data_IF_935674998267
#
_entry.id   IF_935674998267
#
_cell.length_a   1.000
_cell.length_b   1.000
_cell.length_c   1.000
_cell.angle_alpha   90.00
_cell.angle_beta   90.00
_cell.angle_gamma   90.00
#
_symmetry.space_group_name_H-M   'P 1'
#
loop_
_entity.id
_entity.type
_entity.pdbx_description
1 polymer ?
#
# COMPACT_ATOMS: atom_id res chain seq x y z
N UNK A 1 7.41 26.98 -2.48
CA UNK A 1 7.22 28.35 -1.80
C UNK A 1 8.30 28.10 -0.31
N UNK A 2 8.66 29.70 0.33
CA UNK A 2 8.97 29.84 1.43
C UNK A 2 8.58 28.78 2.21
N UNK A 3 7.27 28.58 2.92
CA UNK A 3 6.64 27.27 3.38
C UNK A 3 6.66 26.26 3.25
N UNK A 4 6.88 25.71 2.13
CA UNK A 4 7.16 24.31 2.16
C UNK A 4 8.86 23.86 2.42
N UNK A 5 9.62 24.87 2.16
CA UNK A 5 11.26 24.75 2.80
C UNK A 5 10.93 24.72 4.29
N UNK A 6 10.28 25.92 4.71
CA UNK A 6 10.21 25.82 6.55
C UNK A 6 9.23 24.75 7.02
N UNK A 7 8.36 24.21 6.18
CA UNK A 7 7.68 22.50 6.43
C UNK A 7 8.64 21.49 6.33
N UNK A 8 9.66 21.48 5.72
CA UNK A 8 10.37 20.16 5.03
C UNK A 8 11.72 20.58 6.25
N UNK A 9 11.88 21.70 6.55
CA UNK A 9 13.32 22.11 7.47
C UNK A 9 13.23 21.25 8.74
N UNK A 10 12.43 20.60 9.34
CA UNK A 10 12.64 19.91 10.26
C UNK A 10 12.36 18.42 9.99
N UNK A 11 12.50 18.27 8.63
CA UNK A 11 13.06 16.74 8.26
C UNK A 11 14.26 16.82 7.47
N UNK A 12 15.15 17.23 7.48
CA UNK A 12 16.52 17.54 6.94
C UNK A 12 17.19 16.95 5.97
N UNK A 13 17.03 15.27 6.30
CA UNK A 13 16.89 14.29 5.07
C UNK A 13 16.12 14.72 3.98
N UNK A 14 15.04 14.40 3.93
CA UNK A 14 13.44 15.26 2.93
C UNK A 14 13.81 16.69 2.27
N UNK A 15 14.53 17.39 3.01
CA UNK A 15 14.70 18.25 2.60
C UNK A 15 16.15 18.19 1.39
N UNK A 16 17.07 17.82 1.87
CA UNK A 16 18.11 17.22 0.88
C UNK A 16 18.18 16.67 -0.44
N UNK A 17 17.22 15.89 0.19
CA UNK A 17 16.85 14.95 -0.89
C UNK A 17 15.52 15.99 -2.22
N UNK A 18 14.90 16.84 -1.44
CA UNK A 18 14.01 17.20 -2.46
C UNK A 18 14.99 18.25 -3.25
N UNK A 19 15.68 19.02 -2.75
CA UNK A 19 17.09 20.21 -2.92
C UNK A 19 17.51 19.85 -4.39
N UNK A 20 18.12 18.25 -3.95
CA UNK A 20 19.03 17.83 -5.20
C UNK A 20 18.02 17.15 -6.37
N UNK A 21 16.86 16.49 -5.99
CA UNK A 21 16.53 15.36 -7.24
C UNK A 21 14.65 16.36 -7.38
N UNK A 22 14.61 17.67 -7.04
CA UNK A 22 13.13 18.15 -7.19
C UNK A 22 12.68 17.75 -8.60
N UNK A 23 13.75 18.56 -9.45
CA UNK A 23 13.56 17.97 -10.98
C UNK A 23 12.91 16.96 -11.46
N UNK A 24 13.90 15.51 -11.01
CA UNK A 24 13.78 14.62 -11.16
C UNK A 24 12.58 13.94 -11.10
N UNK A 25 12.15 14.21 -9.78
CA UNK A 25 10.69 14.08 -9.02
C UNK A 25 9.21 14.56 -10.00
N UNK A 26 9.50 15.84 -10.44
CA UNK A 26 8.46 16.79 -10.94
C UNK A 26 8.74 15.63 -12.69
N UNK A 27 9.89 14.97 -13.09
CA UNK A 27 9.48 14.49 -14.22
C UNK A 27 9.24 12.87 -13.87
N UNK A 28 9.33 12.29 -12.85
CA UNK A 28 9.16 11.21 -12.56
C UNK A 28 7.36 11.24 -12.18
N UNK A 29 7.15 11.96 -11.68
CA UNK A 29 5.95 12.01 -11.05
C UNK A 29 4.94 13.61 -11.46
N UNK A 30 4.80 13.36 -12.95
CA UNK A 30 4.26 14.58 -13.34
C UNK A 30 2.65 14.78 -13.01
N UNK A 31 1.78 15.74 -12.64
CA UNK A 31 0.81 16.12 -12.23
C UNK A 31 1.23 16.54 -10.43
N UNK A 32 2.35 16.08 -10.04
CA UNK A 32 2.48 15.96 -8.59
C UNK A 32 2.97 17.30 -8.34
N UNK A 33 2.29 17.79 -7.60
CA UNK A 33 2.71 19.24 -6.36
C UNK A 33 3.82 19.67 -5.87
N UNK A 34 4.09 20.63 -5.31
CA UNK A 34 4.74 21.09 -4.51
C UNK A 34 4.36 20.17 -3.01
N UNK A 35 2.77 20.63 -3.11
CA UNK A 35 2.39 20.10 -1.53
C UNK A 35 2.42 18.59 -1.18
N UNK A 36 2.05 17.89 -2.27
CA UNK A 36 2.54 16.21 -2.46
C UNK A 36 3.57 15.76 -1.55
N UNK A 37 4.90 16.20 -2.97
CA UNK A 37 6.14 16.36 -2.56
C UNK A 37 6.48 16.16 -0.78
N UNK A 38 6.06 17.56 -0.35
CA UNK A 38 6.29 18.24 1.38
C UNK A 38 5.25 17.01 2.00
N UNK A 39 4.63 17.07 1.23
CA UNK A 39 3.38 15.71 2.06
C UNK A 39 4.07 13.94 1.87
N UNK A 40 4.97 14.04 1.35
CA UNK A 40 5.85 12.43 1.42
C UNK A 40 6.96 12.95 2.48
N UNK A 41 7.74 13.97 2.16
CA UNK A 41 8.78 14.17 3.00
C UNK A 41 8.76 14.73 4.37
N UNK A 42 7.57 14.80 4.81
CA UNK A 42 7.10 15.00 6.42
C UNK A 42 6.54 13.58 7.07
N UNK A 43 6.82 12.64 5.84
CA UNK A 43 7.10 11.22 6.67
C UNK A 43 8.07 10.40 7.17
N UNK A 44 7.99 10.25 8.25
CA UNK A 44 9.28 9.67 9.22
C UNK A 44 10.73 8.67 7.67
N UNK A 45 9.80 7.98 6.93
CA UNK A 45 10.18 7.77 5.73
C UNK A 45 10.72 8.14 4.74
N UNK A 46 10.28 9.57 4.93
CA UNK A 46 9.88 10.63 3.38
C UNK A 46 11.11 10.62 2.97
N UNK A 47 12.33 11.02 2.71
CA UNK A 47 13.52 10.97 1.76
C UNK A 47 13.37 9.84 0.74
N UNK A 48 13.64 8.52 1.96
CA UNK A 48 13.66 7.09 1.50
C UNK A 48 12.56 7.12 0.53
N UNK A 49 11.09 7.20 1.12
CA UNK A 49 10.43 7.51 0.23
C UNK A 49 10.30 7.84 -1.27
N UNK A 50 10.43 9.04 -1.20
CA UNK A 50 11.21 10.23 -2.39
C UNK A 50 11.84 9.28 -3.42
N UNK A 51 12.88 8.94 -2.71
CA UNK A 51 13.91 7.96 -3.63
C UNK A 51 13.43 7.11 -4.00
N UNK A 52 12.57 5.85 -3.45
CA UNK A 52 11.92 4.91 -4.19
C UNK A 52 11.03 5.28 -5.12
N UNK A 53 10.24 6.47 -5.24
CA UNK A 53 9.30 6.93 -6.16
C UNK A 53 9.91 7.18 -7.51
N UNK A 54 11.13 7.99 -7.43
CA UNK A 54 12.49 8.16 -8.19
C UNK A 54 12.94 6.61 -9.09
N UNK A 55 13.06 5.84 -8.48
CA UNK A 55 13.67 4.57 -9.03
C UNK A 55 12.22 3.58 -9.16
N UNK A 56 10.85 3.68 -8.94
CA UNK A 56 10.01 2.61 -9.00
C UNK A 56 9.28 3.35 -9.84
N UNK A 57 8.68 4.13 -9.67
CA UNK A 57 7.63 5.57 -10.66
C UNK A 57 7.40 4.78 -12.08
N UNK A 58 8.74 4.50 -12.41
CA UNK A 58 8.68 4.31 -14.38
C UNK A 58 8.26 3.01 -14.41
N UNK A 59 8.67 2.02 -13.48
CA UNK A 59 7.82 0.56 -13.92
C UNK A 59 6.33 0.49 -12.63
N UNK A 60 6.35 1.07 -12.02
CA UNK A 60 4.99 1.20 -11.54
C UNK A 60 3.28 1.76 -12.11
N UNK A 61 4.13 2.62 -12.98
CA UNK A 61 3.37 3.71 -13.90
C UNK A 61 3.09 2.73 -15.29
N UNK A 62 3.93 1.78 -15.66
CA UNK A 62 3.75 0.49 -16.37
C UNK A 62 3.15 -1.33 -16.04
N UNK A 63 2.86 -1.73 -17.02
CA UNK A 63 2.03 -3.06 -16.59
C UNK A 63 2.78 -3.57 -15.83
N UNK A 64 2.03 -4.29 -14.36
CA UNK A 64 0.61 -4.63 -15.02
C UNK A 64 -0.44 -3.79 -14.47
N UNK A 65 0.71 -2.59 -13.58
CA UNK A 65 -0.39 -2.04 -12.26
C UNK A 65 -0.92 -0.62 -12.77
N UNK A 66 -0.25 0.18 -13.83
CA UNK A 66 -0.45 1.19 -14.72
C UNK A 66 -0.47 2.08 -13.54
N UNK A 67 -0.03 2.29 -12.24
CA UNK A 67 -0.36 3.29 -11.55
C UNK A 67 -0.72 4.97 -11.77
N UNK A 68 -1.49 5.57 -11.54
CA UNK A 68 -1.46 7.43 -11.38
C UNK A 68 -0.78 7.98 -10.51
N UNK A 69 -0.17 8.99 -10.77
CA UNK A 69 0.29 9.92 -10.04
C UNK A 69 0.08 9.73 -8.70
N UNK A 70 -1.40 10.11 -8.28
CA UNK A 70 -2.01 10.35 -7.49
C UNK A 70 -1.91 8.87 -6.35
N UNK A 71 -2.17 7.72 -7.25
CA UNK A 71 -2.05 6.21 -6.48
C UNK A 71 -0.24 6.26 -5.93
N UNK A 72 0.75 6.49 -6.66
CA UNK A 72 1.67 6.16 -6.42
C UNK A 72 1.82 7.45 -4.62
N UNK A 73 1.45 8.82 -4.99
CA UNK A 73 1.56 9.42 -4.06
C UNK A 73 1.31 8.75 -2.67
N UNK A 74 -0.40 8.21 -2.92
CA UNK A 74 -0.73 7.96 -2.11
C UNK A 74 -0.25 6.70 -0.82
N UNK A 75 0.21 5.65 -1.83
CA UNK A 75 1.04 4.40 -1.30
C UNK A 75 2.00 5.09 -0.59
N UNK A 76 3.16 6.06 -0.85
CA UNK A 76 4.59 6.74 -0.44
C UNK A 76 3.93 7.48 1.17
N UNK A 77 3.25 8.27 0.78
CA UNK A 77 2.62 9.31 1.85
C UNK A 77 2.31 8.09 3.34
N UNK A 78 1.23 7.34 2.95
CA UNK A 78 0.49 6.63 3.96
C UNK A 78 1.43 4.85 4.46
N UNK A 79 2.06 4.29 3.28
CA UNK A 79 2.56 3.00 3.45
C UNK A 79 3.92 3.52 3.54
N UNK A 80 4.53 4.21 2.89
CA UNK A 80 5.93 4.61 3.52
C UNK A 80 7.05 4.30 2.23
N UNK A 81 8.21 4.39 2.06
CA UNK A 81 9.26 3.80 1.28
C UNK A 81 9.38 1.89 1.42
N UNK A 82 8.44 1.41 2.76
CA UNK A 82 8.46 -0.63 2.70
C UNK A 82 7.54 -0.35 1.54
N UNK A 83 6.15 0.13 1.67
CA UNK A 83 5.01 -0.54 0.71
C UNK A 83 5.58 0.04 -0.71
N UNK A 84 5.91 1.06 -1.04
CA UNK A 84 6.14 1.41 -2.41
C UNK A 84 7.29 0.31 -3.30
N UNK A 85 8.30 -0.43 -2.44
CA UNK A 85 9.56 -1.23 -2.48
C UNK A 85 8.21 -2.68 -2.77
N UNK A 86 7.52 -2.39 -1.84
CA UNK A 86 6.63 -3.77 -1.67
C UNK A 86 5.77 -4.04 -3.14
N UNK A 87 5.08 -3.18 -3.84
CA UNK A 87 3.99 -2.72 -4.40
C UNK A 87 4.66 -3.53 -5.81
N UNK A 88 6.02 -2.66 -6.09
CA UNK A 88 6.83 -3.07 -7.38
C UNK A 88 7.69 -4.17 -7.44
N UNK A 89 7.88 -4.94 -5.87
CA UNK A 89 8.60 -6.41 -5.98
C UNK A 89 7.57 -7.39 -6.50
N UNK A 90 6.53 -7.00 -5.88
CA UNK A 90 5.51 -7.98 -6.00
C UNK A 90 4.11 -7.56 -6.99
N UNK A 91 4.44 -6.51 -8.23
CA UNK A 91 3.57 -5.86 -8.36
C UNK A 91 2.48 -7.42 -9.64
N UNK A 92 3.50 -8.42 -10.69
CA UNK A 92 3.64 -9.60 -11.31
C UNK A 92 2.37 -10.36 -10.29
N UNK A 93 3.39 -10.93 -8.60
CA UNK A 93 2.64 -11.88 -8.39
C UNK A 93 0.85 -11.50 -7.56
N UNK A 94 1.03 -9.82 -7.58
CA UNK A 94 -0.20 -9.92 -6.83
C UNK A 94 -1.50 -9.51 -8.10
N UNK A 95 -1.02 -8.88 -9.11
CA UNK A 95 -1.87 -8.80 -10.27
C UNK A 95 -2.05 -10.44 -11.20
N UNK A 96 -1.27 -11.20 -11.41
CA UNK A 96 -1.32 -12.37 -11.77
C UNK A 96 -2.24 -13.46 -10.73
N UNK A 97 -2.42 -14.80 -11.13
CA UNK A 97 -3.54 -16.11 -10.76
C UNK A 97 -2.24 -16.36 -9.90
N UNK A 98 -2.73 -16.69 -8.66
CA UNK A 98 -4.20 -17.28 -8.24
C UNK A 98 -4.91 -15.63 -7.57
N UNK A 99 -3.73 -14.45 -7.36
CA UNK A 99 -4.37 -13.71 -6.85
C UNK A 99 -5.13 -12.39 -7.05
N UNK A 100 -4.90 -12.16 -8.48
CA UNK A 100 -5.58 -11.45 -9.62
C UNK A 100 -6.43 -10.15 -8.59
N UNK A 101 -5.37 -9.21 -8.20
CA UNK A 101 -5.76 -8.45 -7.29
C UNK A 101 -5.45 -7.12 -9.09
N UNK A 102 -6.68 -6.38 -8.91
CA UNK A 102 -6.86 -4.72 -9.53
C UNK A 102 -5.89 -4.05 -8.90
N UNK A 103 -5.12 -3.06 -9.76
CA UNK A 103 -4.32 -2.04 -9.11
C UNK A 103 -5.21 -1.38 -7.90
N UNK A 104 -6.22 -0.77 -8.41
CA UNK A 104 -6.97 0.06 -7.33
C UNK A 104 -6.90 -1.09 -5.48
N UNK A 105 -7.11 -2.14 -5.97
CA UNK A 105 -6.64 -2.85 -4.30
C UNK A 105 -5.62 -2.62 -3.82
N UNK A 106 -4.36 -3.44 -4.83
CA UNK A 106 -3.13 -2.98 -4.63
C UNK A 106 -3.11 -1.49 -3.68
N UNK A 107 -3.43 -0.93 -4.88
CA UNK A 107 -3.42 0.77 -3.98
C UNK A 107 -3.81 0.67 -2.22
N UNK A 108 -5.34 0.51 -2.32
CA UNK A 108 -5.88 -0.15 -1.06
C UNK A 108 -5.45 -0.35 0.28
N UNK A 109 -4.84 -1.64 -0.14
CA UNK A 109 -4.10 -2.63 0.81
C UNK A 109 -2.35 -1.75 1.04
N UNK A 110 -1.87 -1.53 0.16
CA UNK A 110 -0.73 -0.36 0.39
C UNK A 110 -0.74 0.90 1.19
N UNK A 111 -1.71 1.81 0.74
CA UNK A 111 -1.71 2.87 1.43
C UNK A 111 -1.87 2.91 2.76
N UNK A 112 -1.48 2.00 4.01
CA UNK A 112 -1.72 1.97 5.31
C UNK A 112 -0.43 2.10 6.10
N UNK A 113 -0.90 2.28 7.35
CA UNK A 113 0.49 1.96 7.86
C UNK A 113 0.89 0.61 8.77
N UNK A 114 2.21 -0.59 8.06
CA UNK A 114 2.23 -1.63 7.76
C UNK A 114 1.65 -2.29 6.43
N UNK A 115 1.20 -1.52 5.26
CA UNK A 115 0.82 -1.80 3.82
C UNK A 115 1.59 -3.02 3.59
N UNK A 116 3.07 -2.87 3.72
CA UNK A 116 4.01 -3.97 3.05
C UNK A 116 3.91 -5.28 3.59
N UNK A 117 3.34 -5.20 4.50
CA UNK A 117 3.43 -6.82 5.58
C UNK A 117 1.64 -7.30 5.22
N UNK A 118 0.74 -6.43 5.24
CA UNK A 118 -0.62 -6.38 4.30
C UNK A 118 -0.40 -7.20 3.33
N UNK A 119 0.14 -6.36 2.32
CA UNK A 119 0.39 -7.42 1.04
C UNK A 119 0.71 -8.80 0.97
N UNK A 120 1.92 -8.81 1.87
CA UNK A 120 2.72 -10.36 2.02
C UNK A 120 1.58 -11.06 2.85
N UNK A 121 0.73 -10.47 3.50
CA UNK A 121 -0.09 -11.25 4.14
C UNK A 121 -1.48 -11.96 3.57
N UNK A 122 -1.55 -11.00 2.43
CA UNK A 122 -2.73 -11.33 0.96
C UNK A 122 -2.22 -12.16 0.25
N UNK A 123 -0.83 -12.04 0.14
CA UNK A 123 -0.38 -13.03 -1.06
C UNK A 123 -0.45 -14.75 -0.06
N UNK A 124 0.03 -14.95 1.32
CA UNK A 124 -0.03 -15.86 1.94
C UNK A 124 -1.69 -16.50 1.52
N UNK A 125 -2.34 -15.75 2.44
CA UNK A 125 -3.27 -16.20 2.65
C UNK A 125 -4.62 -15.88 2.18
N UNK A 126 -4.92 -14.90 0.87
CA UNK A 126 -5.76 -14.92 0.36
C UNK A 126 -6.52 -16.27 -0.94
N UNK A 127 -5.39 -17.05 -1.02
CA UNK A 127 -5.95 -18.08 -1.77
C UNK A 127 -6.93 -19.35 -0.41
N UNK A 128 -6.00 -19.64 0.57
CA UNK A 128 -6.61 -20.54 1.59
C UNK A 128 -8.09 -19.74 2.01
N UNK A 129 -8.12 -18.26 2.22
CA UNK A 129 -9.23 -17.71 2.71
C UNK A 129 -10.71 -17.99 1.42
N UNK A 130 -10.31 -17.61 0.40
CA UNK A 130 -10.92 -18.12 -0.53
C UNK A 130 -11.33 -19.50 -0.48
N UNK A 131 -10.44 -20.12 -0.92
CA UNK A 131 -10.69 -21.66 -1.46
C UNK A 131 -11.43 -22.60 0.07
N UNK A 132 -10.59 -22.19 1.59
CA UNK A 132 -10.97 -23.06 2.19
C UNK A 132 -12.00 -22.44 3.22
N UNK A 133 -11.95 -21.42 3.13
CA UNK A 133 -13.58 -20.54 4.06
C UNK A 133 -14.16 -19.66 3.19
N UNK A 134 -14.26 -19.48 1.51
CA UNK A 134 -15.80 -18.91 1.08
C UNK A 134 -15.56 -18.02 1.12
N UNK A 135 -14.05 -16.73 1.27
CA UNK A 135 -14.26 -15.63 1.52
C UNK A 135 -13.79 -15.15 -0.04
N UNK A 136 -14.51 -13.87 -0.39
CA UNK A 136 -14.47 -13.26 -1.54
C UNK A 136 -13.18 -12.72 -1.39
N UNK A 137 -12.06 -12.72 -2.59
CA UNK A 137 -11.20 -11.74 -2.92
C UNK A 137 -11.33 -10.00 -2.19
N UNK A 138 -12.23 -9.70 -2.74
CA UNK A 138 -12.77 -8.26 -2.23
C UNK A 138 -13.60 -8.45 -0.32
N UNK A 139 -13.66 -9.21 0.14
CA UNK A 139 -13.68 -9.31 1.15
C UNK A 139 -12.54 -9.34 2.00
N UNK A 140 -11.51 -10.61 1.59
CA UNK A 140 -9.77 -10.57 2.11
C UNK A 140 -9.33 -8.73 1.88
N UNK A 141 -9.21 -8.36 0.57
CA UNK A 141 -8.82 -7.12 0.60
C UNK A 141 -9.34 -6.13 1.38
N UNK A 142 -10.81 -5.98 1.94
CA UNK A 142 -11.25 -5.13 2.52
C UNK A 142 -10.87 -5.23 3.85
N UNK A 143 -10.80 -6.44 4.72
CA UNK A 143 -9.72 -6.77 5.62
C UNK A 143 -8.08 -6.01 5.83
N UNK A 144 -7.53 -6.49 4.74
CA UNK A 144 -6.39 -5.77 4.35
C UNK A 144 -6.43 -4.49 4.52
N UNK A 145 -7.18 -3.32 4.07
CA UNK A 145 -7.47 -2.00 3.54
C UNK A 145 -7.46 -1.43 4.64
N UNK A 146 -6.89 -1.69 6.23
CA UNK A 146 -7.08 -0.81 7.52
C UNK A 146 -5.18 -0.91 7.68
N UNK A 147 -5.23 -0.16 9.00
CA UNK A 147 -4.17 -0.17 9.51
C UNK A 147 -3.96 -1.37 10.74
N UNK A 148 -3.43 -2.03 10.53
CA UNK A 148 -3.31 -3.21 11.11
C UNK A 148 -3.64 -4.59 10.53
N UNK A 149 -3.79 -4.53 8.53
CA UNK A 149 -4.57 -5.42 7.93
C UNK A 149 -3.90 -6.74 7.62
N UNK A 150 -2.80 -6.96 8.22
CA UNK A 150 -2.02 -8.02 8.72
C UNK A 150 -2.76 -9.10 9.72
N UNK A 151 -2.79 -8.18 10.76
CA UNK A 151 -3.07 -8.51 12.29
C UNK A 151 -4.53 -9.19 12.13
N UNK A 152 -5.63 -8.53 11.30
CA UNK A 152 -6.63 -8.92 10.94
C UNK A 152 -7.17 -9.81 10.38
N UNK A 153 -6.07 -10.11 9.43
CA UNK A 153 -6.43 -11.21 7.99
C UNK A 153 -5.73 -12.41 9.02
N UNK A 154 -4.85 -12.81 9.60
CA UNK A 154 -4.01 -13.78 11.34
C UNK A 154 -5.45 -13.95 11.37
N UNK A 155 -5.94 -13.39 12.21
CA UNK A 155 -7.02 -12.95 13.29
C UNK A 155 -8.44 -13.76 12.97
N UNK A 156 -8.64 -13.80 11.31
CA UNK A 156 -10.08 -13.79 10.64
C UNK A 156 -9.24 -15.25 10.41
N UNK A 157 -8.46 -15.52 9.92
CA UNK A 157 -7.96 -17.38 9.28
C UNK A 157 -8.30 -18.17 10.66
N UNK A 158 -7.18 -17.59 11.77
CA UNK A 158 -7.30 -18.42 12.88
C UNK A 158 -8.87 -18.66 13.37
N UNK A 159 -9.72 -17.56 13.48
CA UNK A 159 -11.03 -17.71 14.22
C UNK A 159 -11.93 -18.16 13.36
N UNK A 160 -12.45 -17.81 12.10
CA UNK A 160 -13.09 -18.33 10.90
C UNK A 160 -13.97 -19.81 11.43
N UNK A 161 -13.01 -20.92 10.99
CA UNK A 161 -13.34 -22.36 11.36
C UNK A 161 -14.21 -22.26 12.86
N UNK A 162 -13.84 -21.92 13.78
CA UNK A 162 -14.34 -21.56 15.11
C UNK A 162 -16.08 -20.74 15.14
N UNK A 163 -15.54 -19.54 14.71
CA UNK A 163 -17.02 -18.94 14.37
C UNK A 163 -17.84 -19.13 13.96
N UNK A 164 -17.83 -20.05 12.31
CA UNK A 164 -18.78 -20.74 11.30
C UNK A 164 -18.98 -21.84 11.71
N UNK A 165 -18.22 -23.07 12.29
CA UNK A 165 -18.47 -24.20 12.49
C UNK A 165 -19.37 -24.12 13.89
N UNK A 166 -18.72 -23.35 15.42
CA UNK A 166 -19.15 -23.77 16.36
C UNK A 166 -20.18 -22.23 17.05
N UNK A 167 -20.29 -21.70 16.43
CA UNK A 167 -20.91 -20.33 16.38
C UNK A 167 -22.07 -19.75 15.16
N UNK A 168 -21.97 -20.73 14.65
CA UNK A 168 -22.66 -20.50 13.25
C UNK A 168 -22.71 -19.04 12.54
N UNK A 169 -21.96 -18.20 12.65
CA UNK A 169 -21.88 -17.30 12.06
C UNK A 169 -21.59 -17.18 10.13
N UNK A 170 -22.07 -16.37 9.66
CA UNK A 170 -21.97 -16.70 8.26
C UNK A 170 -20.39 -15.77 8.16
N UNK A 171 -19.30 -16.28 7.12
CA UNK A 171 -18.14 -15.58 6.32
C UNK A 171 -18.22 -14.13 6.15
N UNK A 172 -19.61 -13.18 5.98
CA UNK A 172 -19.51 -12.23 5.78
C UNK A 172 -20.04 -11.52 7.29
N UNK A 173 -20.74 -12.28 8.05
CA UNK A 173 -20.37 -11.66 9.69
C UNK A 173 -19.40 -12.03 10.53
N UNK A 174 -18.60 -12.28 9.69
CA UNK A 174 -16.71 -12.41 10.84
C UNK A 174 -16.60 -11.38 9.77
N UNK A 175 -16.58 -10.88 8.59
CA UNK A 175 -15.69 -9.84 7.83
C UNK A 175 -16.13 -8.41 8.37
N UNK A 176 -17.22 -8.54 8.89
CA UNK A 176 -17.89 -7.11 9.55
C UNK A 176 -17.30 -6.69 10.98
N UNK A 177 -16.72 -7.62 11.50
CA UNK A 177 -16.38 -7.81 12.86
C UNK A 177 -14.74 -7.33 12.70
N UNK A 178 -14.22 -8.11 11.76
CA UNK A 178 -12.82 -7.75 11.82
C UNK A 178 -12.35 -6.28 11.31
#
# INVERSE_FOLDING_TARGET
THAHIVALSQHPAALGTVAVTYQDIIRALPEATHEDIVGVGKQWSGARALEALLTEAGELRGPPLQLDTGQLLKIAKRGGVTAVKAVHAWRNALTGAPLNLTPAQVVAIASHDGGNQALETVQRLLPVLCQDHGLTPAQVVAIASHDGGKQALETVQRLLPVLCQDHGLTPDQVVAIA
#
